data_IF_378441510899
#
_entry.id   IF_378441510899
#
_cell.length_a   1.000
_cell.length_b   1.000
_cell.length_c   1.000
_cell.angle_alpha   90.00
_cell.angle_beta   90.00
_cell.angle_gamma   90.00
#
_symmetry.space_group_name_H-M   'P 1'
#
loop_
_entity.id
_entity.type
_entity.pdbx_description
1 polymer ?
#
# COMPACT_ATOMS: atom_id res chain seq x y z
N UNK A 1 -13.60 16.38 6.27
CA UNK A 1 -12.49 15.44 6.15
C UNK A 1 -11.28 15.57 6.43
N UNK A 2 -10.88 16.04 5.28
CA UNK A 2 -9.28 16.76 5.38
C UNK A 2 -8.76 17.78 6.38
N UNK A 3 -9.88 18.55 6.62
CA UNK A 3 -9.05 19.31 7.48
C UNK A 3 -9.39 18.53 9.08
N UNK A 4 -9.99 18.11 9.07
CA UNK A 4 -10.05 16.96 10.74
C UNK A 4 -8.71 16.01 10.91
N UNK A 5 -8.86 15.34 9.24
CA UNK A 5 -7.50 14.44 9.61
C UNK A 5 -5.98 15.08 10.00
N UNK A 6 -5.80 16.31 9.20
CA UNK A 6 -4.60 17.23 9.39
C UNK A 6 -4.21 17.48 10.39
N UNK A 7 -5.44 17.94 11.71
CA UNK A 7 -5.83 18.46 13.16
C UNK A 7 -5.26 17.01 13.59
N UNK A 8 -5.79 15.87 13.39
CA UNK A 8 -5.08 14.60 14.11
C UNK A 8 -4.01 14.15 13.63
N UNK A 9 -3.42 14.07 12.83
CA UNK A 9 -2.10 14.23 12.03
C UNK A 9 -0.80 15.35 13.32
N UNK A 10 -1.06 16.24 13.29
CA UNK A 10 -0.76 17.42 14.23
C UNK A 10 -0.89 16.96 15.75
N UNK A 11 -2.04 16.43 15.92
CA UNK A 11 -2.28 16.80 17.91
C UNK A 11 -1.25 15.29 18.39
N UNK A 12 -1.24 14.44 17.64
CA UNK A 12 -0.13 13.01 17.63
C UNK A 12 -0.53 11.41 17.72
N UNK A 13 0.47 10.77 17.44
CA UNK A 13 0.65 9.57 17.04
C UNK A 13 -0.30 8.53 18.31
N UNK A 14 -0.20 9.42 19.00
CA UNK A 14 -0.45 8.26 20.66
C UNK A 14 -1.99 8.51 20.62
N UNK A 15 -2.87 9.57 20.44
CA UNK A 15 -4.44 9.52 20.06
C UNK A 15 -4.87 8.69 18.99
N UNK A 16 -4.16 8.91 18.50
CA UNK A 16 -4.52 8.18 16.62
C UNK A 16 -4.55 6.41 16.83
N UNK A 17 -3.59 6.11 17.63
CA UNK A 17 -3.23 4.95 18.22
C UNK A 17 -4.40 4.47 18.98
N UNK A 18 -4.64 5.04 20.05
CA UNK A 18 -5.75 4.59 20.90
C UNK A 18 -7.17 4.50 20.31
N UNK A 19 -7.20 5.40 19.59
CA UNK A 19 -8.88 5.74 18.43
C UNK A 19 -8.69 4.71 18.10
N UNK A 20 -7.87 4.00 16.65
CA UNK A 20 -7.90 3.75 16.00
C UNK A 20 -7.64 1.84 16.77
N UNK A 21 -7.20 1.39 17.99
CA UNK A 21 -7.51 0.17 18.07
C UNK A 21 -8.65 -0.09 18.71
N UNK A 22 -9.43 0.72 19.67
CA UNK A 22 -10.79 0.44 19.62
C UNK A 22 -11.86 0.97 18.58
N UNK A 23 -11.92 1.70 17.78
CA UNK A 23 -12.28 1.50 16.66
C UNK A 23 -12.49 0.50 15.50
N UNK A 24 -11.68 -0.28 15.42
CA UNK A 24 -10.82 -1.51 15.22
C UNK A 24 -12.20 -2.79 15.44
N UNK A 25 -12.09 -2.86 16.38
CA UNK A 25 -13.28 -3.61 17.07
C UNK A 25 -14.53 -3.36 17.04
N UNK A 26 -14.62 -2.45 17.20
CA UNK A 26 -16.32 -1.48 16.74
C UNK A 26 -16.53 -2.00 15.08
N UNK A 27 -15.66 -1.80 14.36
CA UNK A 27 -15.59 -1.90 12.54
C UNK A 27 -15.89 -3.37 12.55
N UNK A 28 -14.99 -4.00 13.19
CA UNK A 28 -15.35 -5.76 12.80
C UNK A 28 -16.98 -5.72 13.70
N UNK A 29 -17.18 -5.73 14.53
CA UNK A 29 -18.42 -5.82 15.34
C UNK A 29 -19.38 -5.47 14.12
N UNK A 30 -19.72 -4.18 13.67
CA UNK A 30 -20.67 -3.51 12.62
C UNK A 30 -20.17 -4.45 11.32
N UNK A 31 -19.32 -4.34 10.77
CA UNK A 31 -19.34 -4.96 9.55
C UNK A 31 -19.73 -6.69 9.78
N UNK A 32 -19.18 -7.46 10.62
CA UNK A 32 -19.50 -8.66 10.99
C UNK A 32 -21.61 -8.68 10.75
N UNK A 33 -21.86 -7.86 11.40
CA UNK A 33 -23.55 -7.27 11.27
C UNK A 33 -24.22 -7.15 10.25
N UNK A 34 -23.42 -6.46 9.73
CA UNK A 34 -23.54 -6.20 8.22
C UNK A 34 -23.27 -7.44 6.92
N UNK A 35 -22.49 -8.11 7.29
CA UNK A 35 -21.95 -9.14 6.41
C UNK A 35 -23.37 -10.72 6.64
N UNK A 36 -23.39 -10.62 8.13
CA UNK A 36 -24.81 -11.52 8.63
C UNK A 36 -26.00 -10.87 8.01
N UNK A 37 -26.73 -9.75 8.03
CA UNK A 37 -27.75 -9.52 7.60
C UNK A 37 -27.74 -9.57 6.05
N UNK A 38 -26.46 -9.05 5.47
CA UNK A 38 -26.14 -9.85 3.51
C UNK A 38 -26.61 -10.77 3.57
N UNK A 39 -26.34 -11.85 3.86
CA UNK A 39 -26.42 -13.60 3.56
C UNK A 39 -27.45 -13.54 4.18
N UNK A 40 -28.59 -13.52 4.90
CA UNK A 40 -29.54 -13.83 5.55
C UNK A 40 -30.97 -12.76 4.40
N UNK A 41 -30.68 -11.44 3.39
CA UNK A 41 -31.68 -11.29 2.96
C UNK A 41 -31.44 -10.98 1.59
N UNK A 42 -30.05 -11.29 1.25
CA UNK A 42 -29.65 -11.32 -0.41
C UNK A 42 -29.42 -12.53 -0.85
N UNK A 43 -29.27 -12.86 -2.39
CA UNK A 43 -29.28 -13.87 -2.96
C UNK A 43 -27.80 -13.57 -3.75
N UNK A 44 -27.11 -14.07 -4.00
CA UNK A 44 -25.71 -13.87 -4.79
C UNK A 44 -26.32 -13.98 -6.27
N UNK A 45 -25.45 -12.96 -7.41
CA UNK A 45 -25.86 -12.95 -8.28
C UNK A 45 -26.98 -12.92 -8.84
N UNK A 46 -28.03 -12.76 -8.07
CA UNK A 46 -29.63 -12.15 -8.15
C UNK A 46 -29.85 -10.57 -8.92
N UNK A 47 -28.57 -10.33 -9.21
CA UNK A 47 -28.51 -8.64 -10.09
C UNK A 47 -27.79 -9.15 -10.99
N UNK A 48 -26.77 -9.97 -11.33
CA UNK A 48 -26.27 -10.36 -12.79
C UNK A 48 -27.34 -11.01 -13.41
N UNK A 49 -27.63 -10.45 -14.90
CA UNK A 49 -28.05 -11.11 -16.13
C UNK A 49 -27.57 -12.15 -16.65
N UNK A 50 -26.10 -12.48 -16.54
CA UNK A 50 -25.63 -13.99 -17.32
C UNK A 50 -24.66 -14.03 -16.15
N UNK A 51 -24.54 -14.89 -14.82
CA UNK A 51 -23.30 -15.08 -14.55
C UNK A 51 -22.42 -16.18 -14.69
N UNK A 52 -21.50 -15.81 -15.82
CA UNK A 52 -20.48 -16.30 -16.32
C UNK A 52 -18.99 -16.03 -15.78
N UNK A 53 -17.86 -17.27 -15.95
CA UNK A 53 -16.46 -16.74 -15.32
C UNK A 53 -15.66 -16.40 -16.34
N UNK A 54 -15.15 -15.24 -16.13
CA UNK A 54 -14.43 -14.71 -17.18
C UNK A 54 -12.88 -14.62 -16.85
N UNK A 55 -11.94 -15.35 -17.43
CA UNK A 55 -10.73 -15.41 -16.73
C UNK A 55 -9.98 -13.66 -17.28
N UNK A 56 -10.53 -12.84 -17.84
CA UNK A 56 -9.84 -12.01 -17.98
C UNK A 56 -10.40 -10.74 -17.04
N UNK A 57 -11.69 -10.68 -16.81
CA UNK A 57 -12.53 -10.38 -15.37
C UNK A 57 -11.42 -10.83 -14.28
N UNK A 58 -11.40 -11.88 -13.70
CA UNK A 58 -11.05 -12.41 -13.07
C UNK A 58 -9.01 -12.07 -12.83
N UNK A 59 -8.40 -11.79 -14.18
CA UNK A 59 -6.94 -11.23 -13.99
C UNK A 59 -6.85 -9.73 -14.08
N UNK A 60 -7.82 -9.03 -14.09
CA UNK A 60 -8.11 -7.68 -13.84
C UNK A 60 -8.25 -7.43 -12.18
N UNK A 61 -9.24 -8.33 -11.78
CA UNK A 61 -9.66 -8.37 -10.03
C UNK A 61 -8.13 -8.59 -9.69
N UNK A 62 -7.58 -9.23 -9.94
CA UNK A 62 -6.61 -10.02 -9.28
C UNK A 62 -5.69 -8.86 -9.38
N UNK A 63 -5.34 -8.57 -10.71
CA UNK A 63 -3.80 -7.14 -10.56
C UNK A 63 -4.58 -5.90 -9.75
N UNK A 64 -6.08 -5.97 -9.71
CA UNK A 64 -5.92 -4.69 -8.90
C UNK A 64 -6.26 -4.92 -7.22
N UNK A 65 -6.32 -6.21 -7.05
CA UNK A 65 -6.40 -6.42 -5.57
C UNK A 65 -4.86 -6.31 -4.71
N UNK A 66 -3.81 -6.95 -6.02
CA UNK A 66 -3.01 -7.21 -5.83
C UNK A 66 -2.12 -5.11 -6.11
N UNK A 67 -2.68 -4.85 -6.41
CA UNK A 67 -1.73 -3.59 -6.57
C UNK A 67 -2.65 -2.39 -5.32
N UNK A 68 -3.94 -2.99 -4.55
CA UNK A 68 -4.36 -2.18 -3.39
C UNK A 68 -3.52 -2.66 -2.24
N UNK A 69 -2.74 -4.03 -2.29
CA UNK A 69 -1.75 -4.44 -1.32
C UNK A 69 -0.63 -3.86 -1.26
N UNK A 70 0.12 -4.31 -2.50
CA UNK A 70 1.35 -3.88 -2.71
C UNK A 70 1.53 -2.10 -2.49
N UNK A 71 0.57 -1.38 -2.86
CA UNK A 71 0.17 0.54 -2.12
C UNK A 71 0.97 0.65 -0.49
N UNK A 72 0.79 -0.93 0.43
CA UNK A 72 1.15 -0.60 1.22
C UNK A 72 2.14 -0.92 1.80
N UNK A 73 3.23 -1.93 1.35
CA UNK A 73 3.56 -2.14 1.40
C UNK A 73 4.91 -1.27 1.90
N UNK A 74 4.77 -0.23 1.21
CA UNK A 74 5.99 0.79 2.01
C UNK A 74 5.81 1.22 2.92
N UNK A 75 4.81 1.06 3.77
CA UNK A 75 4.49 2.14 4.84
C UNK A 75 5.00 0.64 6.26
N UNK A 76 5.23 -0.55 5.71
CA UNK A 76 5.86 -1.77 6.78
C UNK A 76 7.35 -1.29 7.48
N UNK A 77 8.26 -0.70 6.92
CA UNK A 77 9.26 -0.18 7.15
C UNK A 77 8.91 1.15 8.37
N UNK A 78 7.87 2.06 8.33
CA UNK A 78 7.71 3.06 9.57
C UNK A 78 7.23 2.49 10.71
N UNK A 79 6.74 1.16 10.60
CA UNK A 79 5.94 0.69 11.90
C UNK A 79 6.86 0.25 12.86
N UNK A 80 7.48 -1.04 11.68
CA UNK A 80 8.38 -1.64 12.37
C UNK A 80 9.48 -1.55 12.63
N UNK A 81 10.37 -0.35 12.50
CA UNK A 81 11.11 0.19 13.42
C UNK A 81 10.73 0.66 14.74
N UNK A 82 9.95 0.63 15.41
CA UNK A 82 9.73 0.52 16.22
C UNK A 82 9.45 -0.36 18.05
N UNK A 83 9.48 -1.36 16.60
CA UNK A 83 9.80 -2.45 17.68
C UNK A 83 11.16 -2.77 18.16
N UNK A 84 10.62 -3.68 19.35
CA UNK A 84 11.73 -4.05 19.95
C UNK A 84 13.16 -4.75 19.06
N UNK A 85 14.18 -4.76 19.04
CA UNK A 85 15.17 -5.49 18.16
C UNK A 85 15.19 -7.34 17.96
N UNK A 86 14.80 -7.60 19.55
CA UNK A 86 14.44 -9.06 19.50
C UNK A 86 13.21 -9.71 19.29
N UNK A 87 12.39 -8.92 18.12
CA UNK A 87 11.21 -9.16 18.06
C UNK A 87 11.48 -10.14 16.57
N UNK A 88 10.87 -11.57 16.89
CA UNK A 88 11.28 -12.21 15.81
C UNK A 88 10.43 -12.00 14.44
N UNK A 89 11.00 -11.88 12.91
CA UNK A 89 10.29 -11.27 11.87
C UNK A 89 9.38 -11.95 11.35
N UNK A 90 9.10 -13.33 11.65
CA UNK A 90 8.03 -14.81 11.55
C UNK A 90 7.36 -14.19 12.27
N UNK A 91 6.66 -13.30 13.51
CA UNK A 91 6.05 -13.02 14.28
C UNK A 91 5.46 -11.68 13.24
N UNK A 92 6.23 -10.86 12.81
CA UNK A 92 6.26 -9.39 12.37
C UNK A 92 5.38 -9.51 11.31
N UNK A 93 5.89 -10.68 10.41
CA UNK A 93 5.11 -11.23 9.50
C UNK A 93 3.95 -11.77 9.01
N UNK A 94 3.64 -12.34 9.80
CA UNK A 94 2.17 -13.71 10.62
C UNK A 94 1.38 -12.09 10.66
N UNK A 95 1.54 -11.75 11.83
CA UNK A 95 0.98 -10.70 12.30
C UNK A 95 0.05 -9.71 11.36
N UNK A 96 1.18 -9.00 10.44
CA UNK A 96 0.48 -8.10 9.43
C UNK A 96 0.14 -8.70 8.33
N UNK A 97 0.33 -10.19 7.99
CA UNK A 97 0.07 -10.61 6.78
C UNK A 97 -1.99 -10.77 7.01
N UNK A 98 -1.44 -11.62 8.71
CA UNK A 98 -3.37 -11.58 8.95
C UNK A 98 -4.49 -10.76 9.34
N UNK A 99 -3.75 -9.21 9.28
CA UNK A 99 -4.63 -8.14 9.79
C UNK A 99 -5.01 -7.66 8.09
N UNK A 100 -3.69 -7.42 7.29
CA UNK A 100 -3.86 -6.76 6.15
C UNK A 100 -4.69 -7.89 4.88
N UNK A 101 -4.46 -8.84 5.39
CA UNK A 101 -4.83 -9.86 4.11
C UNK A 101 -5.99 -10.62 4.69
N UNK A 102 -6.46 -10.47 5.73
CA UNK A 102 -7.69 -10.90 6.30
C UNK A 102 -8.98 -10.43 6.46
N UNK A 103 -8.60 -8.88 6.50
CA UNK A 103 -9.54 -7.67 6.07
C UNK A 103 -9.88 -7.39 4.86
N UNK A 104 -9.13 -7.75 4.24
CA UNK A 104 -8.82 -7.78 2.37
C UNK A 104 -9.95 -7.75 2.26
N UNK A 105 -9.48 -9.78 2.37
CA UNK A 105 -10.37 -11.03 2.03
C UNK A 105 -12.21 -10.62 1.99
N UNK A 106 -12.20 -10.67 3.65
CA UNK A 106 -13.51 -10.14 4.03
C UNK A 106 -14.03 -9.15 3.17
N UNK A 107 -13.51 -7.98 3.35
CA UNK A 107 -14.33 -6.78 2.91
C UNK A 107 -14.63 -6.83 1.61
N UNK A 108 -13.75 -6.81 0.98
CA UNK A 108 -13.81 -6.93 -0.68
C UNK A 108 -14.73 -8.46 -1.35
N UNK A 109 -14.49 -9.02 -0.37
CA UNK A 109 -15.94 -10.67 -0.49
C UNK A 109 -17.10 -10.10 -0.45
N UNK A 110 -17.25 -9.27 0.45
CA UNK A 110 -18.63 -8.75 0.79
C UNK A 110 -18.96 -7.55 -0.05
N UNK A 111 -18.05 -6.75 -0.25
CA UNK A 111 -18.20 -5.34 -1.31
C UNK A 111 -18.42 -6.28 -2.84
N UNK A 112 -18.25 -6.98 -3.32
CA UNK A 112 -18.33 -8.03 -3.97
C UNK A 112 -19.58 -9.03 -4.44
N UNK A 113 -19.88 -9.70 -3.63
CA UNK A 113 -21.24 -9.75 -3.13
C UNK A 113 -22.45 -9.21 -2.97
N UNK A 114 -22.27 -7.86 -2.21
CA UNK A 114 -23.26 -6.80 -2.20
C UNK A 114 -23.28 -6.27 -4.21
N UNK A 115 -22.52 -6.24 -4.80
CA UNK A 115 -22.07 -5.83 -5.99
C UNK A 115 -23.08 -7.03 -7.03
N UNK A 116 -23.17 -7.96 -6.88
CA UNK A 116 -23.41 -9.12 -8.01
C UNK A 116 -25.12 -9.44 -7.03
N UNK A 117 -25.59 -9.59 -6.21
CA UNK A 117 -26.94 -9.55 -5.89
C UNK A 117 -27.67 -8.07 -6.11
N UNK A 118 -27.32 -6.58 -5.79
CA UNK A 118 -27.82 -5.43 -6.34
C UNK A 118 -27.84 -4.69 -7.04
N UNK A 119 -29.22 -4.43 -7.73
CA UNK A 119 -29.06 -3.51 -9.06
C UNK A 119 -28.32 -2.38 -9.37
N UNK A 120 -28.12 -1.82 -8.38
CA UNK A 120 -27.30 -0.30 -8.33
C UNK A 120 -26.32 -0.54 -7.19
N UNK A 121 -25.19 -1.43 -7.59
CA UNK A 121 -24.50 -1.06 -6.13
C UNK A 121 -24.17 0.33 -5.90
N UNK A 122 -23.94 0.84 -4.90
CA UNK A 122 -22.68 2.19 -4.52
C UNK A 122 -22.57 1.32 -3.29
N UNK A 123 -21.43 1.32 -2.70
CA UNK A 123 -20.66 1.18 -1.66
C UNK A 123 -21.01 2.08 -0.41
N UNK A 124 -21.73 3.19 0.00
CA UNK A 124 -22.57 3.62 0.73
C UNK A 124 -24.36 3.24 0.89
N UNK A 125 -24.88 3.40 -0.18
CA UNK A 125 -26.10 3.40 -0.90
C UNK A 125 -26.62 1.58 -0.25
N UNK A 126 -25.79 0.70 -0.64
CA UNK A 126 -25.74 -0.90 -0.04
C UNK A 126 -25.48 -1.13 0.67
N UNK A 127 -24.45 -0.38 1.98
CA UNK A 127 -24.39 -0.58 3.49
C UNK A 127 -25.33 -0.05 3.81
N UNK A 128 -25.74 0.92 3.31
CA UNK A 128 -26.97 1.55 4.40
C UNK A 128 -27.67 0.77 3.94
N UNK A 129 -28.90 0.73 2.99
CA UNK A 129 -29.74 -0.37 2.48
C UNK A 129 -29.79 -1.53 3.88
N UNK A 130 -28.78 -2.76 3.11
CA UNK A 130 -28.52 -3.44 3.71
C UNK A 130 -28.71 -3.47 5.42
N UNK A 131 -28.03 -2.87 5.97
CA UNK A 131 -27.85 -2.23 7.49
C UNK A 131 -29.50 -1.93 7.64
N UNK A 132 -30.25 -1.07 7.39
CA UNK A 132 -31.08 -1.05 7.61
C UNK A 132 -31.98 -1.73 7.67
N UNK A 133 -32.20 -2.89 6.91
CA UNK A 133 -33.26 -4.04 7.04
C UNK A 133 -32.67 -5.28 8.45
N UNK A 134 -31.68 -4.69 9.55
CA UNK A 134 -31.23 -5.82 10.40
C UNK A 134 -32.23 -4.90 11.41
N UNK A 135 -32.52 -3.85 11.46
CA UNK A 135 -32.94 -2.70 12.14
C UNK A 135 -32.82 -1.06 11.82
N UNK A 136 -33.59 -0.76 11.87
CA UNK A 136 -34.21 0.50 11.23
C UNK A 136 -33.05 1.39 12.06
N UNK A 137 -32.38 2.49 10.66
CA UNK A 137 -30.97 3.28 10.94
C UNK A 137 -29.49 2.52 11.72
N UNK A 138 -29.55 1.41 11.46
CA UNK A 138 -28.06 0.59 11.81
C UNK A 138 -27.24 1.06 10.63
N UNK A 139 -28.21 0.90 9.29
CA UNK A 139 -26.83 0.91 7.99
C UNK A 139 -26.88 2.51 8.30
N UNK A 140 -27.38 3.62 8.96
CA UNK A 140 -26.90 4.81 8.57
C UNK A 140 -25.71 5.16 9.59
N UNK A 141 -25.98 4.32 10.65
CA UNK A 141 -25.18 4.10 11.67
C UNK A 141 -23.64 3.23 11.46
N UNK A 142 -23.63 2.08 10.75
CA UNK A 142 -22.46 1.49 9.82
C UNK A 142 -21.53 3.07 8.88
N UNK A 143 -22.46 3.42 8.34
CA UNK A 143 -21.82 4.10 7.42
C UNK A 143 -21.25 5.62 7.97
N UNK A 144 -21.97 5.92 9.52
CA UNK A 144 -21.29 7.55 10.17
C UNK A 144 -19.90 7.03 10.89
N UNK A 145 -20.28 5.41 11.38
CA UNK A 145 -18.71 5.11 12.47
C UNK A 145 -18.24 4.83 11.34
N UNK A 146 -17.92 4.68 10.16
CA UNK A 146 -17.12 4.39 9.22
C UNK A 146 -16.67 5.71 9.30
N UNK A 147 -16.71 6.80 9.07
CA UNK A 147 -15.73 7.81 8.87
C UNK A 147 -14.89 8.20 9.68
N UNK A 148 -14.98 8.12 10.86
CA UNK A 148 -13.38 8.41 11.64
C UNK A 148 -12.53 7.21 11.59
N UNK A 149 -12.79 6.13 11.10
CA UNK A 149 -12.21 5.18 10.60
C UNK A 149 -11.29 5.86 9.18
N UNK A 150 -11.77 6.72 8.45
CA UNK A 150 -11.15 6.63 6.86
C UNK A 150 -10.67 8.44 7.93
N UNK A 151 -10.94 9.35 8.61
CA UNK A 151 -10.53 10.27 9.04
C UNK A 151 -8.85 9.59 9.25
N UNK A 152 -9.25 8.75 10.34
CA UNK A 152 -7.45 8.11 11.11
C UNK A 152 -6.71 7.73 9.84
N UNK A 153 -7.41 6.80 9.15
CA UNK A 153 -6.22 6.36 8.06
C UNK A 153 -6.13 7.38 6.60
N UNK A 154 -6.78 8.64 6.57
CA UNK A 154 -6.26 9.72 6.00
C UNK A 154 -5.05 10.50 6.84
N UNK A 155 -5.57 10.70 7.73
CA UNK A 155 -3.79 11.30 9.02
C UNK A 155 -2.62 10.41 8.52
N UNK A 156 -3.30 9.27 8.74
CA UNK A 156 -1.88 8.46 8.89
C UNK A 156 -1.04 8.59 7.40
N UNK A 157 -2.29 8.19 6.18
CA UNK A 157 -1.46 8.95 4.73
C UNK A 157 -0.88 10.07 4.94
N UNK A 158 -1.27 11.33 5.40
CA UNK A 158 -0.85 12.30 4.65
C UNK A 158 0.49 12.66 6.12
N UNK A 159 0.39 11.71 7.09
CA UNK A 159 1.44 11.73 7.60
C UNK A 159 2.71 11.06 7.38
N UNK A 160 2.59 10.02 7.09
CA UNK A 160 3.33 9.06 5.68
C UNK A 160 3.93 9.94 4.41
N UNK A 161 2.95 10.01 3.94
CA UNK A 161 3.61 11.30 2.65
C UNK A 161 4.55 12.56 3.16
N UNK A 162 4.33 13.21 4.43
CA UNK A 162 4.80 14.37 4.56
C UNK A 162 6.10 13.37 5.17
N UNK A 163 6.87 12.63 6.27
CA UNK A 163 8.04 11.55 6.45
C UNK A 163 8.71 11.64 5.34
N UNK A 164 7.87 10.79 3.99
CA UNK A 164 8.36 10.48 2.89
C UNK A 164 9.51 11.42 1.99
N UNK A 165 8.36 12.92 2.06
CA UNK A 165 8.32 14.16 1.37
C UNK A 165 10.03 15.10 2.04
N UNK A 166 10.20 14.91 3.59
CA UNK A 166 11.35 15.47 4.36
C UNK A 166 11.94 14.38 3.80
N UNK A 167 12.44 13.17 3.70
CA UNK A 167 13.33 12.15 3.87
C UNK A 167 13.83 12.28 2.50
N UNK A 168 13.23 12.62 1.47
CA UNK A 168 13.50 12.91 0.19
C UNK A 168 14.00 14.17 0.26
N UNK A 169 14.11 15.12 0.47
CA UNK A 169 14.26 16.59 0.06
C UNK A 169 15.70 16.95 1.38
N UNK A 170 15.72 15.84 2.52
CA UNK A 170 16.82 15.53 3.62
C UNK A 170 18.03 14.87 2.45
N UNK A 171 17.73 14.02 1.31
CA UNK A 171 18.92 13.68 1.06
C UNK A 171 19.56 14.55 -0.35
N UNK A 172 19.08 16.20 -0.30
CA UNK A 172 19.47 17.21 -1.39
C UNK A 172 19.86 17.94 -0.19
N UNK A 173 19.14 18.26 0.79
CA UNK A 173 19.63 19.76 1.60
C UNK A 173 19.11 19.15 3.44
N UNK A 174 20.25 18.89 3.59
CA UNK A 174 19.82 18.30 5.26
C UNK A 174 18.83 19.61 5.76
N UNK A 175 17.52 18.79 6.46
CA UNK A 175 16.45 19.72 7.08
C UNK A 175 16.24 19.03 8.54
N UNK A 176 16.63 19.66 9.08
CA UNK A 176 16.18 19.87 10.69
C UNK A 176 15.04 19.51 11.15
N UNK A 177 14.32 18.17 12.00
CA UNK A 177 13.31 17.49 11.64
C UNK A 177 12.56 18.37 12.90
N UNK A 178 11.72 19.83 12.63
CA UNK A 178 11.39 20.22 13.57
C UNK A 178 9.67 20.48 13.54
N UNK A 179 8.82 21.17 14.51
CA UNK A 179 7.54 20.94 14.45
C UNK A 179 7.44 21.93 13.14
N UNK A 180 7.42 22.77 13.17
CA UNK A 180 6.89 23.76 11.30
C UNK A 180 7.48 22.69 10.54
N UNK A 181 8.50 22.24 9.87
CA UNK A 181 8.57 21.30 9.42
C UNK A 181 7.54 20.49 8.92
N UNK A 182 6.90 19.67 10.37
CA UNK A 182 5.62 18.87 9.97
C UNK A 182 5.11 19.63 10.12
N UNK A 183 4.67 20.79 10.54
CA UNK A 183 3.08 21.20 10.58
C UNK A 183 2.99 21.65 8.51
N UNK A 184 4.12 22.43 7.89
CA UNK A 184 4.57 22.88 7.01
C UNK A 184 3.76 21.90 5.43
N UNK A 185 5.21 20.51 6.32
CA UNK A 185 5.07 19.31 5.42
C UNK A 185 3.64 18.68 5.01
N UNK A 186 2.48 18.86 6.42
CA UNK A 186 1.56 18.03 6.66
C UNK A 186 0.51 19.04 5.68
N UNK A 187 0.58 20.25 5.55
CA UNK A 187 -0.34 21.30 5.07
C UNK A 187 -0.20 21.38 3.85
N UNK A 188 1.10 21.20 3.28
CA UNK A 188 0.99 21.22 1.77
C UNK A 188 0.73 19.93 1.21
N UNK A 189 0.98 18.58 2.13
CA UNK A 189 0.22 17.10 1.54
C UNK A 189 -0.88 17.25 1.80
N UNK A 190 -1.85 18.04 2.55
CA UNK A 190 -3.22 18.24 2.41
C UNK A 190 -3.80 18.78 1.12
N UNK A 191 -3.34 20.56 0.82
CA UNK A 191 -3.43 21.03 -0.14
C UNK A 191 -3.53 20.14 -1.46
N UNK A 192 -2.43 19.24 -1.89
CA UNK A 192 -2.53 18.95 -2.86
C UNK A 192 -3.42 17.88 -2.89
N UNK A 193 -3.36 17.17 -1.44
CA UNK A 193 -4.39 16.13 -1.73
C UNK A 193 -5.93 17.08 -2.16
N UNK A 194 -6.06 17.88 -1.68
CA UNK A 194 -7.35 18.83 -2.07
C UNK A 194 -7.50 19.21 -3.22
N UNK A 195 -6.50 19.35 -3.72
CA UNK A 195 -6.29 20.04 -5.22
C UNK A 195 -7.04 18.81 -6.05
N UNK A 196 -6.25 18.07 -5.68
CA UNK A 196 -6.48 16.30 -6.90
C UNK A 196 -7.95 15.82 -6.36
N UNK A 197 -8.57 15.85 -4.96
CA UNK A 197 -9.59 15.38 -4.62
C UNK A 197 -10.81 16.03 -5.78
N UNK A 198 -10.49 17.53 -6.02
CA UNK A 198 -11.42 18.70 -6.56
C UNK A 198 -11.82 18.38 -7.54
N UNK A 199 -10.88 17.68 -8.56
CA UNK A 199 -10.26 17.90 -9.93
C UNK A 199 -10.49 16.07 -10.73
N UNK A 200 -10.80 14.89 -9.63
CA UNK A 200 -11.55 13.95 -9.68
C UNK A 200 -13.29 13.85 -10.44
N UNK A 201 -12.42 13.43 -11.71
CA UNK A 201 -13.89 13.34 -12.57
C UNK A 201 -15.26 12.62 -11.90
N UNK A 202 -16.26 12.71 -12.60
CA UNK A 202 -17.49 11.81 -11.74
C UNK A 202 -17.31 10.64 -12.07
N UNK A 203 -16.56 9.96 -12.98
CA UNK A 203 -16.24 8.52 -13.22
C UNK A 203 -15.33 7.87 -12.09
N UNK A 204 -15.39 8.40 -11.06
CA UNK A 204 -14.65 8.16 -9.47
C UNK A 204 -14.06 7.16 -9.48
N UNK A 205 -14.99 5.56 -9.37
CA UNK A 205 -14.64 4.58 -9.43
C UNK A 205 -13.62 3.84 -10.74
N UNK A 206 -13.76 4.64 -12.00
CA UNK A 206 -13.01 4.08 -13.26
C UNK A 206 -11.61 5.06 -12.88
N UNK A 207 -11.74 5.92 -12.55
CA UNK A 207 -10.28 6.97 -12.02
C UNK A 207 -9.37 6.11 -11.12
N UNK A 208 -10.25 5.74 -9.83
CA UNK A 208 -9.66 5.12 -8.94
C UNK A 208 -9.07 3.86 -9.56
N UNK A 209 -9.56 3.04 -10.05
CA UNK A 209 -9.05 1.99 -10.84
C UNK A 209 -7.97 1.68 -11.49
N UNK A 210 -7.81 2.74 -12.57
CA UNK A 210 -6.91 3.27 -13.62
C UNK A 210 -5.90 3.91 -12.63
N UNK A 211 -5.97 4.53 -11.31
CA UNK A 211 -4.97 4.93 -10.35
C UNK A 211 -4.11 3.82 -9.53
N UNK A 212 -4.89 2.80 -9.30
CA UNK A 212 -4.28 1.86 -8.48
C UNK A 212 -3.43 0.64 -9.50
N UNK A 213 -3.98 0.50 -10.42
CA UNK A 213 -3.16 0.00 -11.76
C UNK A 213 -1.67 0.65 -11.93
N UNK A 214 -1.88 1.90 -12.14
CA UNK A 214 -0.96 2.95 -12.32
C UNK A 214 0.04 2.56 -11.19
N UNK A 215 -0.43 2.73 -10.09
CA UNK A 215 0.95 2.61 -8.73
C UNK A 215 1.20 1.35 -8.51
N UNK A 216 0.44 -0.09 -9.14
CA UNK A 216 1.03 -1.16 -9.55
C UNK A 216 1.99 -1.46 -9.87
N UNK A 217 1.94 -0.91 -11.23
CA UNK A 217 3.07 -0.92 -12.17
C UNK A 217 4.46 -0.03 -11.70
N UNK A 218 4.11 1.14 -11.16
CA UNK A 218 5.22 1.85 -10.56
C UNK A 218 6.06 0.72 -9.24
N UNK A 219 5.57 0.73 -8.60
CA UNK A 219 5.98 0.07 -7.00
C UNK A 219 6.22 -1.34 -7.22
N UNK A 220 6.12 -2.22 -8.26
CA UNK A 220 5.80 -4.02 -8.52
C UNK A 220 7.58 -4.14 -8.88
N UNK A 221 8.49 -3.39 -9.60
CA UNK A 221 9.81 -3.28 -10.06
C UNK A 221 10.39 -3.02 -8.92
N UNK A 222 9.94 -1.43 -8.32
CA UNK A 222 10.22 -0.98 -7.03
C UNK A 222 11.12 -2.38 -5.92
N UNK A 223 9.65 -2.81 -5.81
CA UNK A 223 9.49 -4.32 -4.63
C UNK A 223 10.21 -5.00 -4.53
N UNK A 224 10.56 -5.80 -5.80
CA UNK A 224 10.86 -6.91 -6.49
C UNK A 224 12.72 -6.40 -6.27
N UNK A 225 12.99 -5.49 -6.77
CA UNK A 225 14.59 -5.20 -6.57
C UNK A 225 14.68 -4.97 -4.94
N UNK A 226 13.79 -4.44 -4.04
CA UNK A 226 14.10 -4.39 -2.73
C UNK A 226 13.94 -5.52 -2.25
N UNK A 227 13.09 -6.83 -2.21
CA UNK A 227 12.87 -8.14 -2.07
C UNK A 227 14.20 -8.76 -2.40
N UNK A 228 14.98 -8.83 -3.41
CA UNK A 228 15.58 -9.44 -4.31
C UNK A 228 17.05 -9.03 -3.40
N UNK A 229 17.19 -8.12 -3.19
CA UNK A 229 18.63 -6.96 -2.67
C UNK A 229 18.45 -7.91 -0.95
N UNK A 230 17.21 -7.64 -0.23
CA UNK A 230 17.30 -7.97 1.34
C UNK A 230 16.91 -9.22 1.75
N UNK A 231 16.65 -10.28 0.76
CA UNK A 231 16.28 -11.89 0.71
C UNK A 231 17.47 -12.43 0.40
N UNK A 232 18.01 -12.07 -1.39
CA UNK A 232 18.91 -13.06 -2.00
C UNK A 232 20.31 -12.49 -1.72
N UNK A 233 20.62 -11.05 -2.03
CA UNK A 233 21.49 -11.28 -2.59
C UNK A 233 22.31 -10.45 -0.63
N UNK A 234 21.91 -9.82 -0.13
CA UNK A 234 22.27 -9.18 0.76
C UNK A 234 21.87 -9.53 2.65
N UNK A 235 20.36 -10.64 2.24
CA UNK A 235 19.97 -11.49 3.21
C UNK A 235 20.00 -10.47 4.84
N UNK A 236 19.54 -9.50 4.93
CA UNK A 236 19.43 -8.81 5.62
C UNK A 236 20.62 -7.73 6.60
N UNK A 237 21.55 -8.12 5.87
CA UNK A 237 23.01 -7.43 6.75
C UNK A 237 23.12 -6.14 5.82
N UNK A 238 23.41 -4.87 6.17
CA UNK A 238 23.63 -3.62 5.81
C UNK A 238 24.43 -2.65 6.61
N UNK A 239 25.80 -2.24 6.18
CA UNK A 239 26.34 -1.15 7.00
C UNK A 239 25.45 -0.04 7.11
N UNK A 240 24.83 0.11 8.15
CA UNK A 240 23.68 1.31 8.08
C UNK A 240 24.35 2.68 8.25
N UNK A 241 25.58 2.98 8.94
CA UNK A 241 26.50 4.30 8.87
C UNK A 241 26.70 4.59 6.95
N UNK A 242 27.21 3.11 6.01
CA UNK A 242 26.99 3.59 4.75
C UNK A 242 26.03 4.18 3.94
N UNK A 243 24.94 3.81 4.88
CA UNK A 243 23.46 4.09 3.75
C UNK A 243 23.66 6.19 4.05
N UNK A 244 24.05 6.18 4.73
CA UNK A 244 24.19 7.61 5.12
C UNK A 244 24.97 8.85 4.82
N UNK A 245 26.16 7.83 4.39
CA UNK A 245 27.14 8.67 3.41
C UNK A 245 27.49 8.13 1.93
N UNK A 246 27.23 9.61 1.66
CA UNK A 246 27.88 9.68 -0.14
C UNK A 246 28.97 8.69 -0.94
N UNK A 247 29.67 8.83 0.36
CA UNK A 247 31.05 7.84 -0.28
C UNK A 247 31.10 7.06 0.46
N UNK A 248 30.13 6.10 0.81
CA UNK A 248 29.97 4.61 1.84
C UNK A 248 30.12 3.62 0.54
N UNK A 249 30.42 2.58 0.72
CA UNK A 249 29.91 1.31 -0.16
C UNK A 249 28.88 1.30 -0.96
N UNK A 250 27.68 1.91 -0.68
CA UNK A 250 26.14 1.61 -1.54
C UNK A 250 26.47 2.98 -2.76
N UNK A 251 27.31 3.73 -2.38
CA UNK A 251 27.65 4.98 -3.34
C UNK A 251 26.20 5.96 -3.38
N UNK A 252 26.72 6.69 -4.26
CA UNK A 252 25.02 8.04 -4.88
C UNK A 252 23.67 7.07 -4.72
N UNK A 253 23.66 6.20 -5.82
CA UNK A 253 22.87 5.42 -7.28
C UNK A 253 23.29 4.13 -6.85
N UNK A 254 22.07 3.46 -6.92
CA UNK A 254 23.04 2.06 -7.28
C UNK A 254 22.23 1.68 -8.92
N UNK A 255 23.36 1.67 -9.64
CA UNK A 255 23.28 1.68 -10.96
C UNK A 255 22.57 0.10 -11.54
N UNK A 256 23.08 -0.71 -10.54
CA UNK A 256 22.28 -2.06 -10.80
C UNK A 256 20.42 -2.10 -10.66
N UNK A 257 20.18 -1.63 -9.12
CA UNK A 257 18.94 -0.97 -8.67
C UNK A 257 18.04 -0.34 -9.88
N UNK A 258 18.19 0.66 -10.48
CA UNK A 258 17.82 1.69 -11.45
C UNK A 258 17.43 0.77 -12.83
N UNK A 259 18.73 0.37 -13.25
CA UNK A 259 19.04 -0.70 -14.49
C UNK A 259 17.64 -1.71 -13.89
N UNK A 260 17.63 -2.78 -13.41
CA UNK A 260 16.53 -3.90 -12.73
C UNK A 260 15.38 -2.83 -12.74
N UNK A 261 15.00 -1.85 -11.99
CA UNK A 261 13.62 -1.02 -12.24
C UNK A 261 13.00 -0.81 -12.86
N UNK A 262 14.03 -0.12 -14.23
CA UNK A 262 13.79 0.56 -15.49
C UNK A 262 13.18 -0.66 -16.15
N UNK A 263 14.01 -1.96 -16.46
CA UNK A 263 13.72 -2.94 -17.43
C UNK A 263 12.74 -3.51 -16.63
N UNK A 264 12.71 -4.08 -15.60
CA UNK A 264 11.15 -4.24 -15.09
C UNK A 264 9.94 -3.49 -15.49
N UNK A 265 9.74 -2.36 -15.57
CA UNK A 265 8.95 -1.52 -15.95
C UNK A 265 9.03 -1.35 -17.32
N UNK A 266 9.47 -1.45 -17.91
CA UNK A 266 9.64 -1.57 -19.73
C UNK A 266 8.99 -3.05 -19.98
N UNK A 267 9.33 -4.12 -19.66
CA UNK A 267 9.25 -5.42 -19.59
C UNK A 267 7.42 -5.60 -19.12
N UNK A 268 6.79 -4.64 -18.77
CA UNK A 268 5.25 -4.81 -18.16
C UNK A 268 4.90 -3.72 -19.32
N UNK A 269 5.16 -3.18 -20.25
CA UNK A 269 4.29 -2.52 -21.15
C UNK A 269 3.88 -2.94 -21.60
N UNK A 270 4.36 -4.34 -22.66
CA UNK A 270 3.27 -5.01 -23.50
C UNK A 270 1.96 -5.81 -22.83
N UNK A 271 2.11 -5.61 -21.32
CA UNK A 271 1.13 -6.65 -20.87
C UNK A 271 0.28 -5.71 -19.54
N UNK A 272 0.32 -4.34 -19.56
CA UNK A 272 -0.42 -3.34 -18.86
C UNK A 272 -1.84 -3.27 -19.66
N UNK A 273 -3.38 -3.29 -18.90
CA UNK A 273 -4.77 -2.93 -18.88
C UNK A 273 -4.90 -1.80 -18.42
N UNK A 274 -4.82 -0.55 -18.94
CA UNK A 274 -5.61 0.47 -18.46
C UNK A 274 -6.63 1.10 -19.66
N UNK A 275 -7.40 1.84 -18.67
CA UNK A 275 -8.76 2.37 -19.23
C UNK A 275 -8.17 3.15 -21.09
N UNK A 276 -7.23 3.94 -20.54
CA UNK A 276 -6.48 4.50 -22.16
C UNK A 276 -5.20 3.71 -22.65
N UNK A 277 -4.95 2.62 -22.38
CA UNK A 277 -3.85 1.95 -22.80
C UNK A 277 -3.82 0.38 -22.69
N UNK A 278 -3.76 -0.06 -23.84
CA UNK A 278 -3.88 -1.85 -23.96
C UNK A 278 -2.64 -2.22 -24.40
N UNK A 279 -1.44 -2.48 -23.77
CA UNK A 279 -0.32 -3.72 -24.54
C UNK A 279 -0.92 -4.68 -25.50
N UNK A 280 0.02 -5.08 -26.39
CA UNK A 280 -0.34 -5.84 -27.45
C UNK A 280 -0.56 -7.25 -26.98
N UNK A 281 0.55 -7.29 -25.60
CA UNK A 281 -0.24 -8.72 -25.05
C UNK A 281 -1.05 -9.03 -24.41
N UNK A 282 -1.88 -8.20 -23.90
CA UNK A 282 -2.78 -7.84 -22.78
C UNK A 282 -3.89 -7.88 -23.91
N UNK A 283 -3.73 -7.01 -25.13
CA UNK A 283 -4.94 -7.73 -25.88
C UNK A 283 -5.27 -9.05 -26.54
N UNK A 284 -4.06 -9.57 -26.78
CA UNK A 284 -4.46 -11.19 -27.67
C UNK A 284 -4.42 -11.86 -26.14
N UNK A 285 -4.34 -11.91 -24.83
CA UNK A 285 -5.05 -12.26 -23.60
C UNK A 285 -6.47 -11.86 -23.56
N UNK A 286 -7.11 -11.05 -24.16
CA UNK A 286 -8.02 -10.57 -23.86
C UNK A 286 -8.80 -9.65 -23.26
N UNK A 287 -7.18 -8.57 -23.01
CA UNK A 287 -7.47 -7.94 -22.33
C UNK A 287 -7.36 -7.97 -20.64
N UNK A 288 -6.64 -9.26 -20.38
CA UNK A 288 -5.77 -9.75 -18.84
C UNK A 288 -4.52 -9.18 -18.58
N UNK A 289 -4.70 -7.82 -17.49
CA UNK A 289 -3.39 -7.82 -16.56
C UNK A 289 -2.95 -8.85 -16.40
N UNK A 290 -1.49 -8.92 -16.88
CA UNK A 290 -0.51 -9.99 -15.84
C UNK A 290 0.75 -8.83 -15.72
N UNK A 291 0.89 -7.73 -16.05
CA UNK A 291 2.35 -6.97 -15.99
C UNK A 291 2.71 -7.10 -14.56
N UNK A 292 2.06 -7.26 -13.58
CA UNK A 292 2.82 -7.03 -12.37
C UNK A 292 3.67 -8.26 -12.26
N UNK A 293 3.13 -10.03 -12.44
CA UNK A 293 3.90 -10.73 -12.63
C UNK A 293 5.30 -10.91 -13.00
N UNK A 294 4.93 -10.44 -14.84
CA UNK A 294 5.77 -10.26 -15.20
C UNK A 294 6.57 -8.78 -15.08
N UNK A 295 6.90 -7.90 -14.09
CA UNK A 295 7.58 -6.77 -13.52
C UNK A 295 8.39 -7.39 -12.59
N UNK A 296 7.24 -7.82 -11.19
CA UNK A 296 8.18 -8.64 -10.44
C UNK A 296 9.44 -9.89 -10.96
N UNK A 297 9.11 -10.57 -11.69
CA UNK A 297 10.45 -11.22 -12.39
C UNK A 297 11.52 -10.90 -12.92
N UNK A 298 10.93 -9.83 -13.89
CA UNK A 298 12.48 -9.48 -14.68
C UNK A 298 13.15 -8.57 -13.74
N UNK A 299 12.66 -7.39 -12.95
CA UNK A 299 13.25 -7.09 -12.06
C UNK A 299 13.91 -7.63 -10.90
N UNK A 300 13.37 -8.59 -10.77
CA UNK A 300 14.38 -9.12 -9.66
C UNK A 300 15.58 -10.32 -10.21
N UNK A 301 15.25 -10.98 -11.50
CA UNK A 301 16.52 -11.62 -12.35
C UNK A 301 17.36 -10.53 -12.57
N UNK A 302 17.06 -9.46 -13.12
CA UNK A 302 17.46 -8.38 -13.62
C UNK A 302 18.86 -7.79 -12.73
N UNK A 303 18.06 -7.63 -11.04
CA UNK A 303 18.32 -7.30 -10.14
C UNK A 303 19.49 -8.05 -9.76
N UNK A 304 19.34 -9.20 -9.58
CA UNK A 304 20.18 -10.90 -9.24
C UNK A 304 20.98 -11.21 -10.13
N UNK A 305 21.11 -10.99 -11.88
CA UNK A 305 22.34 -10.73 -12.01
C UNK A 305 23.41 -10.03 -12.72
N UNK A 306 23.12 -8.68 -12.26
CA UNK A 306 23.70 -7.73 -12.40
C UNK A 306 24.54 -7.64 -10.48
N UNK A 307 23.77 -7.92 -9.60
CA UNK A 307 24.48 -7.99 -8.57
C UNK A 307 25.24 -9.64 -8.05
N UNK A 308 25.42 -10.89 -8.89
CA UNK A 308 25.93 -11.75 -8.59
C UNK A 308 26.97 -12.05 -8.38
N UNK A 309 28.02 -10.92 -9.11
CA UNK A 309 29.33 -11.08 -8.35
C UNK A 309 29.77 -9.77 -7.39
N UNK A 310 29.14 -9.47 -6.52
CA UNK A 310 29.58 -8.28 -5.77
C UNK A 310 30.40 -9.23 -4.86
N UNK A 311 30.95 -8.38 -4.14
CA UNK A 311 32.36 -8.60 -3.05
C UNK A 311 31.08 -8.70 -1.78
N UNK A 312 30.80 -9.44 -1.41
CA UNK A 312 29.66 -9.67 -0.28
C UNK A 312 30.90 -9.40 1.06
N UNK A 313 31.89 -9.98 0.92
CA UNK A 313 33.48 -10.13 1.92
C UNK A 313 33.57 -8.77 2.69
N UNK A 314 33.88 -8.28 0.94
CA UNK A 314 34.23 -6.86 1.43
C UNK A 314 32.89 -5.91 2.34
N UNK A 315 31.85 -5.97 1.90
CA UNK A 315 30.55 -5.23 2.99
C UNK A 315 30.62 -5.91 4.12
N UNK A 316 31.03 -7.29 4.59
CA UNK A 316 31.10 -7.82 5.72
C UNK A 316 32.00 -6.95 6.64
N UNK A 317 32.75 -6.37 6.21
CA UNK A 317 34.12 -5.89 6.87
C UNK A 317 33.31 -4.07 7.08
N UNK A 318 32.63 -3.84 6.35
CA UNK A 318 31.96 -2.37 6.23
C UNK A 318 30.77 -2.66 6.98
N UNK A 319 29.99 -3.75 7.25
CA UNK A 319 28.80 -4.12 8.47
C UNK A 319 29.33 -3.74 9.81
N UNK A 320 30.58 -4.62 10.08
CA UNK A 320 31.14 -4.96 11.28
C UNK A 320 31.65 -3.29 11.71
N UNK A 321 32.38 -2.37 10.82
CA UNK A 321 33.07 -1.07 11.09
C UNK A 321 31.60 0.10 11.18
N UNK A 322 30.54 -0.47 10.85
CA UNK A 322 28.79 0.36 11.19
C UNK A 322 28.87 -0.30 12.33
N UNK A 323 28.89 -1.51 12.86
CA UNK A 323 28.32 -1.78 14.34
C UNK A 323 28.90 -1.31 15.19
N UNK A 324 30.20 -1.38 14.88
CA UNK A 324 31.47 -0.68 16.04
C UNK A 324 31.29 0.63 16.33
N UNK A 325 30.65 1.50 15.17
CA UNK A 325 30.76 3.01 15.15
C UNK A 325 29.26 3.43 15.91
N UNK A 326 28.55 2.52 15.71
CA UNK A 326 27.19 2.83 16.11
C UNK A 326 27.07 2.10 17.76
N UNK A 327 27.44 1.17 18.33
CA UNK A 327 27.75 0.59 19.57
C UNK A 327 28.86 0.95 20.24
N UNK A 328 30.05 1.66 19.52
CA UNK A 328 31.04 2.61 20.36
C UNK A 328 30.69 3.72 20.68
N UNK A 329 30.07 4.29 20.56
CA UNK A 329 29.51 5.44 20.66
C UNK A 329 28.58 5.68 21.84
N UNK A 330 28.54 4.81 23.06
CA UNK A 330 27.94 4.71 23.71
C UNK A 330 29.20 4.83 25.15
N UNK A 331 30.86 4.74 24.94
CA UNK A 331 31.58 5.55 26.15
C UNK A 331 31.80 6.89 26.23
#
# INVERSE_FOLDING_TARGET
MIAVAVLIAVIGHDLLHTVQRWLTYVMISVFAVLTVSALLTLQADSALADPQFSWSAFLIQLSAAAGYQISYSVYVSDYSRYLPHQTPSRQVIFWTYLGAAGSALWLMSLGAFLASALPSPDAIASVREVGNRVIPGFGTFTVLIAVPALVGIMAVNCYGAMLTGISAIDGFKSIKPNLKSRVCGIVLVAVVIFLIAMNIPESYLGSFNTFVLLMLYFLVPWTAVNLADFYLVRKGRYAISDIFNHAGIYGRWSSAGLLAYFLGLLAMVPFMSLSFFQGPLSQALGGADIAFVVGLAVAALVYWALTRNLDLDAERLAIQASEQQLEGGAQ
#
